data_IF_759358600118
#
_entry.id   IF_759358600118
#
_cell.length_a   1.000
_cell.length_b   1.000
_cell.length_c   1.000
_cell.angle_alpha   90.00
_cell.angle_beta   90.00
_cell.angle_gamma   90.00
#
_symmetry.space_group_name_H-M   'P 1'
#
loop_
_entity.id
_entity.type
_entity.pdbx_description
1 polymer ?
#
# COMPACT_ATOMS: atom_id res chain seq x y z
N UNK A 1 9.04 17.55 5.07
CA UNK A 1 8.53 15.94 5.31
C UNK A 1 7.48 15.95 6.59
N UNK A 2 6.49 15.13 6.38
CA UNK A 2 5.84 14.71 7.08
C UNK A 2 6.19 13.88 7.86
N UNK A 3 5.77 13.71 9.19
CA UNK A 3 5.87 12.53 9.97
C UNK A 3 4.83 11.02 9.75
N UNK A 4 5.46 10.05 9.58
CA UNK A 4 5.21 8.52 9.43
C UNK A 4 3.98 8.42 10.44
N UNK A 5 4.01 9.24 11.78
CA UNK A 5 3.39 8.90 12.75
C UNK A 5 1.99 9.85 12.96
N UNK A 6 1.87 10.60 12.00
CA UNK A 6 0.80 11.88 11.36
C UNK A 6 -0.02 11.27 10.57
N UNK A 7 -0.17 10.23 10.04
CA UNK A 7 -1.08 9.36 9.27
C UNK A 7 -1.57 8.36 10.33
N UNK A 8 -1.46 8.16 11.35
CA UNK A 8 -1.90 7.14 12.39
C UNK A 8 -3.55 7.77 13.27
N UNK A 9 -3.20 9.19 13.61
CA UNK A 9 -3.58 10.32 14.74
C UNK A 9 -4.94 11.12 13.74
N UNK A 10 -5.95 10.13 13.32
CA UNK A 10 -7.25 10.85 12.95
C UNK A 10 -8.49 10.33 13.21
N UNK A 11 -9.74 11.05 13.88
CA UNK A 11 -10.75 10.47 14.31
C UNK A 11 -11.67 9.68 13.62
N UNK A 12 -12.75 9.62 14.09
CA UNK A 12 -13.94 8.42 13.30
C UNK A 12 -14.79 9.10 12.28
N UNK A 13 -14.36 8.41 11.47
CA UNK A 13 -15.60 8.44 10.19
C UNK A 13 -15.95 7.03 10.09
N UNK A 14 -17.48 7.02 10.20
CA UNK A 14 -17.65 6.08 9.10
C UNK A 14 -18.15 5.98 7.85
N UNK A 15 -17.21 5.25 7.30
CA UNK A 15 -16.99 5.03 5.76
C UNK A 15 -16.62 3.31 5.09
N UNK A 16 -16.83 3.91 3.67
CA UNK A 16 -17.45 2.87 3.08
C UNK A 16 -15.80 1.96 3.25
N UNK A 17 -15.81 0.32 2.70
CA UNK A 17 -14.54 -0.55 3.05
C UNK A 17 -13.25 0.13 2.44
N UNK A 18 -13.28 0.78 1.15
CA UNK A 18 -12.28 1.42 0.57
C UNK A 18 -11.62 2.67 1.30
N UNK A 19 -11.86 3.00 2.36
CA UNK A 19 -12.18 4.75 2.99
C UNK A 19 -11.68 4.45 4.40
N UNK A 20 -11.50 3.21 5.04
CA UNK A 20 -10.73 2.65 6.30
C UNK A 20 -9.26 3.26 6.11
N UNK A 21 -8.32 3.35 4.94
CA UNK A 21 -7.07 4.18 4.77
C UNK A 21 -7.20 5.64 5.58
N UNK A 22 -8.23 6.51 5.42
CA UNK A 22 -8.67 7.42 5.23
C UNK A 22 -9.03 7.79 7.09
N UNK A 23 -9.93 6.85 7.52
CA UNK A 23 -10.63 6.51 9.09
C UNK A 23 -9.80 6.65 9.98
N UNK A 24 -9.96 6.86 11.00
CA UNK A 24 -8.98 6.09 12.59
C UNK A 24 -9.84 4.97 12.73
N UNK A 25 -9.20 3.73 12.93
CA UNK A 25 -9.24 2.47 13.07
C UNK A 25 -8.17 1.74 13.81
N UNK A 26 -8.13 0.57 14.74
CA UNK A 26 -6.70 -0.41 15.29
C UNK A 26 -6.36 -0.84 14.33
N UNK A 27 -4.88 -0.35 14.09
CA UNK A 27 -3.83 -0.98 13.44
C UNK A 27 -2.87 -2.03 13.84
N UNK A 28 -3.36 -1.96 14.79
CA UNK A 28 -2.87 -3.85 15.31
C UNK A 28 -4.05 -5.11 14.74
N UNK A 29 -5.28 -4.63 14.63
CA UNK A 29 -6.29 -5.81 13.46
C UNK A 29 -5.65 -5.42 12.75
N UNK A 30 -5.18 -4.48 11.75
CA UNK A 30 -5.17 -4.91 10.34
C UNK A 30 -3.86 -5.72 10.25
N UNK A 31 -2.79 -5.23 11.14
CA UNK A 31 -1.47 -5.80 11.03
C UNK A 31 -1.64 -7.40 11.19
N UNK A 32 -2.48 -7.88 12.01
CA UNK A 32 -3.07 -9.03 12.34
C UNK A 32 -3.54 -10.25 11.40
N UNK A 33 -4.19 -9.56 11.13
CA UNK A 33 -5.19 -9.99 9.80
C UNK A 33 -4.36 -10.01 8.44
N UNK A 34 -3.18 -8.70 7.83
CA UNK A 34 -2.65 -8.89 7.08
C UNK A 34 -1.42 -9.45 6.85
N UNK A 35 -1.01 -10.06 8.29
CA UNK A 35 0.20 -10.74 8.36
C UNK A 35 -0.30 -12.49 8.62
N UNK A 36 -1.89 -12.90 8.99
CA UNK A 36 -2.28 -14.22 9.16
C UNK A 36 -2.29 -14.35 7.36
N UNK A 37 -2.69 -13.40 6.52
CA UNK A 37 -3.34 -13.62 5.07
C UNK A 37 -1.96 -13.84 4.45
N UNK A 38 -0.88 -12.91 4.36
CA UNK A 38 0.37 -13.16 4.03
C UNK A 38 1.06 -14.93 4.33
N UNK A 39 0.89 -14.97 5.19
CA UNK A 39 1.32 -16.56 5.39
C UNK A 39 0.94 -17.79 4.92
N UNK A 40 -0.76 -17.42 4.47
CA UNK A 40 -1.14 -18.74 4.34
C UNK A 40 -1.24 -18.55 2.63
N UNK A 41 -0.92 -17.17 2.18
CA UNK A 41 -0.44 -17.10 0.65
C UNK A 41 0.90 -17.55 0.43
N UNK A 42 1.68 -17.33 1.72
CA UNK A 42 3.37 -17.79 1.14
C UNK A 42 3.08 -19.41 1.62
N UNK A 43 2.78 -19.94 2.17
CA UNK A 43 2.79 -21.05 2.60
C UNK A 43 1.96 -22.24 1.17
N UNK A 44 0.83 -21.69 0.35
CA UNK A 44 0.18 -21.74 -0.43
C UNK A 44 0.86 -21.95 -1.57
N UNK A 45 1.68 -20.63 -1.94
CA UNK A 45 2.93 -20.73 -3.38
C UNK A 45 4.49 -21.15 -2.75
N UNK A 46 4.43 -21.51 -1.88
CA UNK A 46 5.93 -22.16 -1.70
C UNK A 46 6.62 -20.91 -1.38
N UNK A 47 5.94 -19.98 -1.21
CA UNK A 47 6.97 -18.47 -0.99
C UNK A 47 7.44 -18.57 0.62
N UNK A 48 8.86 -18.19 0.68
CA UNK A 48 9.13 -18.14 1.78
C UNK A 48 9.27 -16.53 2.45
N UNK A 49 8.43 -16.32 3.32
CA UNK A 49 8.50 -15.22 4.64
C UNK A 49 10.01 -15.22 5.36
N UNK A 50 10.64 -14.90 4.83
CA UNK A 50 12.08 -14.71 5.87
C UNK A 50 11.65 -13.54 7.10
N UNK A 51 12.39 -13.61 7.82
CA UNK A 51 12.49 -12.37 9.22
C UNK A 51 12.54 -11.22 8.62
N UNK A 52 13.26 -10.81 7.95
CA UNK A 52 13.29 -9.82 6.75
C UNK A 52 12.09 -9.67 6.06
N UNK A 53 11.65 -10.11 5.42
CA UNK A 53 10.63 -9.92 4.45
C UNK A 53 9.08 -9.95 5.22
N UNK A 54 9.07 -10.78 6.37
CA UNK A 54 8.28 -10.44 7.44
C UNK A 54 7.86 -9.35 8.19
N UNK A 55 9.40 -8.58 8.75
CA UNK A 55 8.79 -7.30 9.23
C UNK A 55 9.23 -6.66 8.51
N UNK A 56 9.31 -6.53 6.78
CA UNK A 56 8.95 -5.44 5.99
C UNK A 56 7.79 -5.30 6.05
N UNK A 57 7.04 -6.30 5.79
CA UNK A 57 5.63 -6.26 5.62
C UNK A 57 4.54 -5.67 6.57
N UNK A 58 5.66 -6.30 8.00
CA UNK A 58 4.69 -5.12 9.31
C UNK A 58 4.83 -4.03 9.35
N UNK A 59 5.84 -3.94 8.96
CA UNK A 59 6.20 -1.97 8.82
C UNK A 59 5.32 -1.25 7.75
N UNK A 60 4.92 -1.95 6.91
CA UNK A 60 4.00 -1.16 5.90
C UNK A 60 2.45 -1.20 6.25
N UNK A 61 2.22 -2.48 7.20
CA UNK A 61 0.91 -2.81 7.83
C UNK A 61 0.59 -1.99 8.80
N UNK A 62 1.80 -1.16 9.61
CA UNK A 62 1.97 -0.45 10.91
C UNK A 62 0.93 0.81 10.21
N UNK A 63 0.97 1.17 9.26
CA UNK A 63 0.31 2.66 8.81
C UNK A 63 -0.38 2.62 7.49
N UNK A 64 -1.07 3.40 7.33
CA UNK A 64 -1.63 3.09 5.64
C UNK A 64 -1.14 4.47 4.68
N UNK A 65 0.39 4.72 5.25
CA UNK A 65 0.89 5.45 4.39
C UNK A 65 1.82 4.71 4.13
N UNK A 66 2.23 5.15 1.93
CA UNK A 66 3.02 4.72 0.93
C UNK A 66 4.67 5.24 2.10
N UNK A 67 5.14 4.58 2.45
CA UNK A 67 6.90 4.12 3.18
C UNK A 67 8.08 3.90 1.69
N UNK A 68 8.89 5.16 1.95
CA UNK A 68 9.97 4.70 0.85
C UNK A 68 10.86 3.76 1.50
N UNK A 69 11.79 2.98 0.50
CA UNK A 69 13.12 1.99 0.82
C UNK A 69 13.59 2.32 1.55
N UNK A 70 14.24 3.73 1.42
CA UNK A 70 14.76 4.15 2.70
C UNK A 70 14.16 4.07 4.16
N UNK A 71 12.93 4.90 4.38
CA UNK A 71 12.07 4.58 5.44
C UNK A 71 12.49 2.99 5.90
N UNK A 72 11.54 2.42 5.12
CA UNK A 72 11.71 0.96 5.85
C UNK A 72 13.07 0.79 5.86
N UNK A 73 14.06 0.69 5.31
CA UNK A 73 15.53 0.59 5.71
C UNK A 73 16.20 1.26 6.77
N UNK A 74 15.63 2.22 7.40
CA UNK A 74 15.93 2.69 8.94
C UNK A 74 15.17 1.88 9.81
N UNK A 75 13.98 1.84 9.42
CA UNK A 75 13.20 1.10 10.75
C UNK A 75 13.95 -0.58 10.47
N UNK A 76 14.26 -1.29 9.94
CA UNK A 76 14.82 -2.53 10.05
C UNK A 76 16.51 -2.49 10.42
N UNK A 77 17.05 -1.46 10.14
CA UNK A 77 18.24 -1.30 10.66
C UNK A 77 18.33 -1.12 12.28
N UNK A 78 17.31 -0.24 12.57
CA UNK A 78 17.19 -0.01 13.89
C UNK A 78 16.87 -1.27 15.05
N UNK A 79 16.34 -2.35 14.32
CA UNK A 79 16.36 -3.31 15.02
C UNK A 79 16.94 -4.70 13.91
N UNK A 80 17.84 -4.54 13.74
CA UNK A 80 19.37 -5.08 13.50
C UNK A 80 19.54 -6.36 12.42
N UNK A 81 18.26 -6.11 11.74
CA UNK A 81 18.26 -6.79 10.09
C UNK A 81 19.22 -6.24 8.74
N UNK A 82 20.15 -4.92 9.45
CA UNK A 82 21.02 -4.69 8.28
C UNK A 82 20.61 -3.39 7.74
N UNK A 83 22.04 -2.69 7.56
CA UNK A 83 21.59 -1.09 7.05
C UNK A 83 21.85 -1.11 5.84
N UNK A 84 21.95 -2.12 4.44
CA UNK A 84 22.29 -1.88 3.33
C UNK A 84 20.91 -1.92 2.52
N UNK A 85 20.82 -0.68 1.64
CA UNK A 85 20.12 -0.80 0.24
C UNK A 85 19.19 -1.64 0.11
N UNK A 86 20.01 -3.20 -0.29
CA UNK A 86 19.93 -4.41 -1.13
C UNK A 86 18.73 -5.06 -0.31
N UNK A 87 18.76 -4.57 1.51
CA UNK A 87 18.50 -5.34 2.41
C UNK A 87 16.54 -5.20 2.08
N UNK A 88 16.29 -3.74 1.90
CA UNK A 88 15.00 -3.49 2.17
C UNK A 88 14.18 -3.83 0.28
N UNK A 89 15.25 -3.28 -0.48
CA UNK A 89 14.98 -3.29 -1.91
C UNK A 89 14.52 -5.17 -2.25
N UNK A 90 15.48 -5.60 -1.39
CA UNK A 90 14.74 -7.26 -1.83
C UNK A 90 13.59 -7.89 -1.62
N UNK A 91 13.73 -7.24 -0.03
CA UNK A 91 12.25 -7.51 0.85
C UNK A 91 10.83 -6.56 -0.06
N UNK A 92 11.43 -5.69 -0.08
CA UNK A 92 9.71 -4.61 -1.17
C UNK A 92 9.93 -5.38 -2.65
N UNK A 93 10.67 -5.97 -3.02
CA UNK A 93 10.60 -6.31 -4.19
C UNK A 93 9.55 -7.74 -4.35
N UNK A 94 10.24 -8.60 -3.32
CA UNK A 94 9.67 -9.68 -2.96
C UNK A 94 8.22 -9.67 -2.40
N UNK A 95 7.80 -8.74 -1.99
CA UNK A 95 6.61 -8.42 -0.97
C UNK A 95 4.98 -7.75 -2.79
N UNK A 96 6.06 -6.98 -3.49
CA UNK A 96 5.76 -6.86 -4.64
C UNK A 96 4.80 -7.72 -5.69
N UNK A 97 5.97 -8.71 -5.86
CA UNK A 97 5.76 -9.99 -6.42
C UNK A 97 4.82 -10.86 -5.90
N UNK A 98 5.05 -11.12 -4.59
CA UNK A 98 4.06 -12.07 -3.94
C UNK A 98 2.85 -10.92 -3.99
N UNK A 99 2.14 -9.82 -4.27
CA UNK A 99 1.15 -9.76 -4.46
C UNK A 99 0.72 -9.02 -2.91
N UNK A 100 1.78 -8.97 -2.01
CA UNK A 100 1.07 -8.36 -0.45
C UNK A 100 1.75 -6.95 -0.58
N UNK A 101 2.05 -6.58 -0.99
CA UNK A 101 2.35 -4.82 -1.69
C UNK A 101 2.32 -4.36 -2.73
N UNK A 102 2.11 -2.62 -3.07
CA UNK A 102 2.23 -2.29 -4.25
C UNK A 102 3.01 -1.26 -3.93
N UNK A 103 3.76 -1.23 -5.28
CA UNK A 103 4.52 -0.06 -5.18
C UNK A 103 3.89 1.78 -5.90
N UNK A 104 3.60 2.49 -4.80
CA UNK A 104 2.99 3.54 -5.27
C UNK A 104 4.22 4.19 -6.39
N UNK A 105 3.71 4.55 -7.71
CA UNK A 105 4.77 5.36 -8.39
C UNK A 105 4.80 6.49 -8.51
N UNK A 106 4.30 6.96 -7.85
CA UNK A 106 4.03 8.65 -7.94
C UNK A 106 4.92 9.16 -6.69
N UNK A 107 5.02 8.05 -5.64
CA UNK A 107 5.55 8.48 -4.48
C UNK A 107 6.98 7.69 -4.43
N UNK A 108 7.24 7.28 -5.25
CA UNK A 108 8.49 5.91 -4.95
C UNK A 108 8.55 5.29 -3.92
N UNK A 109 7.43 4.95 -3.39
CA UNK A 109 7.30 4.61 -2.11
C UNK A 109 6.40 3.25 -2.36
N UNK A 110 6.31 2.34 -0.91
CA UNK A 110 5.46 1.44 -0.94
C UNK A 110 4.46 1.00 0.16
N UNK A 111 2.77 0.72 -0.35
CA UNK A 111 2.19 0.07 0.76
C UNK A 111 1.62 -1.21 0.80
N UNK A 112 1.08 -1.43 1.84
CA UNK A 112 0.39 -2.93 2.13
C UNK A 112 -0.28 -3.18 1.16
N UNK A 113 -0.92 -4.46 0.60
CA UNK A 113 -1.88 -4.62 -0.19
C UNK A 113 -2.98 -5.31 1.03
N UNK A 114 -3.98 -4.57 0.83
CA UNK A 114 -5.34 -4.37 1.27
C UNK A 114 -5.89 -5.82 1.02
N UNK A 115 -5.75 -6.39 -0.30
CA UNK A 115 -7.07 -7.51 -0.41
C UNK A 115 -5.79 -8.56 -1.04
N UNK A 116 -4.59 -9.10 -0.42
CA UNK A 116 -3.52 -10.35 -0.72
C UNK A 116 -4.48 -11.58 -1.40
N UNK A 117 -3.77 -11.99 -2.47
CA UNK A 117 -4.06 -12.91 -2.93
C UNK A 117 -5.58 -12.88 -3.83
N UNK A 118 -6.08 -11.91 -3.88
CA UNK A 118 -7.20 -11.99 -5.00
C UNK A 118 -6.61 -11.08 -6.62
N UNK A 119 -6.94 -11.62 -7.86
CA UNK A 119 -6.08 -10.56 -8.79
C UNK A 119 -7.02 -9.67 -8.72
N UNK A 120 -6.62 -7.73 -8.62
CA UNK A 120 -6.72 -6.90 -8.34
C UNK A 120 -5.65 -6.12 -9.27
N UNK A 121 -6.29 -5.08 -9.76
CA UNK A 121 -5.87 -3.89 -10.18
C UNK A 121 -6.34 -2.52 -9.56
N UNK A 122 -5.65 -2.16 -8.57
CA UNK A 122 -6.29 -1.13 -7.77
C UNK A 122 -6.10 0.33 -8.56
N UNK A 123 -7.46 1.28 -7.99
CA UNK A 123 -6.82 2.57 -8.05
C UNK A 123 -6.30 3.10 -6.61
N UNK A 124 -5.50 3.71 -6.73
CA UNK A 124 -4.48 4.38 -5.32
C UNK A 124 -5.06 5.56 -5.38
N UNK A 125 -6.15 6.13 -4.73
CA UNK A 125 -5.82 7.44 -4.07
C UNK A 125 -4.92 8.09 -3.03
N UNK A 126 -4.29 9.27 -3.38
CA UNK A 126 -3.03 9.18 -2.71
C UNK A 126 -3.31 10.94 -1.84
N UNK A 127 -3.53 11.30 -0.68
CA UNK A 127 -3.20 12.39 0.02
C UNK A 127 -2.06 12.84 0.01
N UNK A 128 -1.81 14.18 -0.78
CA UNK A 128 -0.52 15.06 -0.92
C UNK A 128 -0.30 15.85 -0.51
N UNK A 129 -1.02 15.48 1.24
CA UNK A 129 -0.61 16.58 2.26
C UNK A 129 0.34 15.21 3.56
N UNK A 130 -0.63 14.27 3.14
CA UNK A 130 0.47 13.35 4.23
C UNK A 130 0.63 11.95 3.61
N UNK A 131 0.47 12.02 2.50
CA UNK A 131 1.26 10.62 2.02
C UNK A 131 0.37 9.48 2.19
N UNK A 132 -0.93 9.27 2.87
CA UNK A 132 -2.27 8.24 3.11
C UNK A 132 -2.19 7.72 1.65
N UNK A 133 -2.72 6.59 1.90
CA UNK A 133 -2.82 6.08 0.91
C UNK A 133 -3.98 4.93 0.73
N UNK A 134 -5.26 5.22 0.07
CA UNK A 134 -6.51 3.96 -0.06
C UNK A 134 -6.45 3.36 -1.46
N UNK A 135 -6.35 2.29 -1.42
CA UNK A 135 -7.09 0.83 -2.52
C UNK A 135 -8.10 0.76 -2.79
N UNK A 136 -8.69 0.80 -3.80
CA UNK A 136 -10.30 0.98 -4.25
C UNK A 136 -10.08 0.42 -5.66
N UNK A 137 -11.47 -0.34 -6.01
CA UNK A 137 -11.59 -1.45 -7.07
C UNK A 137 -11.50 -0.50 -8.15
N UNK A 138 -10.82 -1.40 -9.54
CA UNK A 138 -10.56 0.00 -10.77
C UNK A 138 -11.54 -0.70 -11.61
N UNK A 139 -12.26 -0.85 -11.64
CA UNK A 139 -13.59 -1.87 -12.74
C UNK A 139 -13.70 -0.88 -13.22
N UNK A 140 -14.73 0.16 -13.06
CA UNK A 140 -15.49 1.00 -13.56
C UNK A 140 -13.98 1.84 -14.23
N UNK A 141 -13.03 2.22 -13.90
CA UNK A 141 -11.61 3.02 -14.42
C UNK A 141 -11.28 2.10 -15.46
N UNK A 142 -11.08 0.68 -15.31
CA UNK A 142 -10.59 -0.16 -16.23
C UNK A 142 -11.65 -0.41 -17.60
N UNK A 143 -12.32 -0.31 -17.11
CA UNK A 143 -13.64 -0.46 -18.26
C UNK A 143 -13.30 0.38 -19.08
N UNK A 144 -13.18 2.05 -18.84
CA UNK A 144 -13.38 3.09 -19.61
C UNK A 144 -12.26 3.46 -20.39
N UNK A 145 -11.41 2.72 -19.40
CA UNK A 145 -9.79 3.02 -20.31
C UNK A 145 -9.49 1.70 -21.74
N UNK A 146 -10.55 0.29 -21.21
CA UNK A 146 -10.26 -0.60 -22.40
C UNK A 146 -11.15 0.09 -23.39
N UNK A 147 -12.69 0.68 -23.19
CA UNK A 147 -13.33 1.34 -23.95
C UNK A 147 -12.67 2.47 -24.99
N UNK A 148 -11.97 3.42 -24.50
CA UNK A 148 -10.87 4.27 -25.08
C UNK A 148 -10.12 4.01 -25.60
N UNK A 149 -9.17 2.46 -25.58
CA UNK A 149 -8.36 1.85 -26.07
C UNK A 149 -8.92 1.54 -27.43
N UNK A 150 -10.06 0.62 -27.06
CA UNK A 150 -10.49 -0.03 -28.76
C UNK A 150 -10.74 1.30 -29.68
N UNK A 151 -11.21 2.07 -28.99
CA UNK A 151 -11.47 3.51 -30.26
C UNK A 151 -10.53 3.86 -31.12
N UNK A 152 -8.94 3.10 -30.70
CA UNK A 152 -7.80 3.66 -31.28
C UNK A 152 -6.78 2.46 -31.65
N UNK A 153 -7.62 1.15 -31.21
CA UNK A 153 -6.83 -0.49 -32.28
C UNK A 153 -6.03 -0.64 -30.59
N UNK A 154 -6.07 0.10 -29.99
CA UNK A 154 -4.99 -0.09 -28.65
C UNK A 154 -5.76 -1.40 -27.75
N UNK A 155 -4.60 -2.02 -27.38
CA UNK A 155 -4.80 -3.44 -26.39
C UNK A 155 -4.34 -2.93 -25.51
N UNK A 156 -4.83 -3.03 -24.02
CA UNK A 156 -4.44 -2.65 -22.80
C UNK A 156 -3.76 -3.95 -21.91
N UNK A 157 -2.46 -4.14 -22.04
CA UNK A 157 -1.45 -5.05 -20.79
C UNK A 157 -1.75 -5.02 -19.92
N UNK A 158 -1.39 -3.87 -19.34
CA UNK A 158 -1.24 -3.44 -17.88
C UNK A 158 -1.95 -2.09 -17.78
N UNK A 159 -2.49 -1.84 -16.55
CA UNK A 159 -2.64 -0.44 -16.43
C UNK A 159 -2.48 0.08 -14.94
N UNK A 160 -1.71 0.92 -14.69
CA UNK A 160 -1.50 1.47 -12.95
C UNK A 160 -2.32 3.21 -13.24
N UNK A 161 -3.20 3.19 -11.52
CA UNK A 161 -4.23 4.22 -11.84
C UNK A 161 -4.14 4.95 -10.23
N UNK A 162 -3.50 6.06 -10.35
CA UNK A 162 -3.33 6.80 -9.41
C UNK A 162 -3.50 9.11 -9.25
N UNK A 163 -4.77 8.74 -8.43
CA UNK A 163 -5.38 9.83 -8.31
C UNK A 163 -4.87 10.77 -7.00
N UNK A 164 -4.29 12.32 -7.20
CA UNK A 164 -3.75 12.66 -6.15
C UNK A 164 -4.61 13.57 -5.96
N UNK A 165 -4.65 14.02 -4.28
CA UNK A 165 -5.56 14.69 -3.81
C UNK A 165 -5.47 14.92 -2.19
N UNK A 166 -6.58 15.44 -1.61
CA UNK A 166 -6.70 15.42 -0.27
C UNK A 166 -7.54 14.68 0.56
N UNK A 167 -7.30 13.49 1.37
CA UNK A 167 -7.79 13.03 2.54
C UNK A 167 -8.89 13.68 3.29
N UNK A 168 -9.89 13.02 3.93
CA UNK A 168 -10.84 14.01 4.65
C UNK A 168 -10.27 15.00 5.34
N UNK A 169 -9.54 14.40 5.95
CA UNK A 169 -8.85 14.95 7.23
C UNK A 169 -7.91 16.48 7.04
N UNK A 170 -7.31 16.09 5.81
CA UNK A 170 -6.19 17.36 4.89
C UNK A 170 -7.24 18.09 4.72
N UNK A 171 -8.28 17.73 4.23
CA UNK A 171 -9.28 18.72 3.43
C UNK A 171 -9.89 19.65 4.55
N UNK A 172 -10.50 19.08 5.31
CA UNK A 172 -10.83 19.81 6.61
C UNK A 172 -9.78 20.99 7.21
N UNK A 173 -8.85 20.95 7.23
CA UNK A 173 -7.45 21.28 8.20
C UNK A 173 -7.31 22.33 6.95
N UNK A 174 -7.53 22.70 5.57
CA UNK A 174 -7.22 23.31 4.95
C UNK A 174 -8.33 24.64 4.37
N UNK A 175 -9.59 23.97 5.50
CA UNK A 175 -10.68 25.04 4.70
C UNK A 175 -11.07 25.88 5.83
#
# INVERSE_FOLDING_TARGET
MADPDDCAARGPVAAPEAAVAFAAHDHAHCTGEGMARAEALSAASGARLTPVRRRTLEILLQSHCALGAYEVLERLAAEGFGNQPPVAYRALDFLVEQGLAHRIRRLNAFAACMHPGEAHSPVFFICRACNAVAEAPAEAVRAAAERAARGIGFTVERMNVEALGLCPACAEAAA
#
